data_IF_041075694111
#
_entry.id   IF_041075694111
#
_cell.length_a   1.000
_cell.length_b   1.000
_cell.length_c   1.000
_cell.angle_alpha   90.00
_cell.angle_beta   90.00
_cell.angle_gamma   90.00
#
_symmetry.space_group_name_H-M   'P 1'
#
loop_
_entity.id
_entity.type
_entity.pdbx_description
1 polymer ?
#
# COMPACT_ATOMS: atom_id res chain seq x y z
N UNK A 1 9.48 -1.21 9.80
CA UNK A 1 8.68 -2.36 8.92
C UNK A 1 7.47 -3.05 9.71
N UNK A 2 7.87 -4.36 10.05
CA UNK A 2 7.01 -5.28 10.94
C UNK A 2 5.98 -4.38 11.96
N UNK A 3 6.43 -3.42 12.85
CA UNK A 3 5.84 -2.64 13.58
C UNK A 3 4.87 -1.56 12.97
N UNK A 4 5.02 -1.14 12.01
CA UNK A 4 4.56 0.14 11.67
C UNK A 4 3.29 -0.55 10.61
N UNK A 5 4.07 -1.68 10.08
CA UNK A 5 2.58 -2.93 8.72
C UNK A 5 1.70 -2.95 9.89
N UNK A 6 1.94 -3.24 11.02
CA UNK A 6 1.37 -3.59 11.74
C UNK A 6 -0.27 -2.64 12.46
N UNK A 7 0.37 -1.52 12.83
CA UNK A 7 -0.68 -0.59 12.94
C UNK A 7 -1.56 -0.05 11.26
N UNK A 8 -1.39 -0.16 10.71
CA UNK A 8 -2.27 0.16 9.26
C UNK A 8 -2.96 -1.62 9.47
N UNK A 9 -2.44 -2.86 9.82
CA UNK A 9 -2.88 -4.13 9.41
C UNK A 9 -4.31 -3.56 10.15
N UNK A 10 -4.17 -3.64 12.05
CA UNK A 10 -5.10 -3.11 12.70
C UNK A 10 -6.23 -2.08 12.06
N UNK A 11 -5.52 -0.92 11.41
CA UNK A 11 -6.28 0.06 11.15
C UNK A 11 -7.44 -0.44 10.01
N UNK A 12 -6.45 -1.12 8.97
CA UNK A 12 -7.81 -1.80 7.84
C UNK A 12 -8.57 -2.76 8.49
N UNK A 13 -8.51 -3.87 9.67
CA UNK A 13 -9.31 -4.85 10.12
C UNK A 13 -10.47 -3.73 11.15
N UNK A 14 -9.79 -2.88 11.26
CA UNK A 14 -11.31 -2.03 11.95
C UNK A 14 -12.03 -1.25 11.19
N UNK A 15 -11.52 -0.70 9.97
CA UNK A 15 -12.10 -0.35 9.14
C UNK A 15 -12.92 -1.19 8.40
N UNK A 16 -12.78 -2.74 7.92
CA UNK A 16 -13.40 -3.49 7.46
C UNK A 16 -14.70 -4.32 8.99
N UNK A 17 -14.03 -3.72 9.78
CA UNK A 17 -15.25 -4.42 10.49
C UNK A 17 -16.52 -3.47 10.70
N UNK A 18 -16.51 -2.28 10.16
CA UNK A 18 -17.69 -1.13 10.13
C UNK A 18 -18.48 -1.55 9.41
N UNK A 19 -19.52 -1.53 9.69
CA UNK A 19 -20.99 -1.53 9.18
C UNK A 19 -21.29 -0.04 8.02
N UNK A 20 -20.40 0.57 7.99
CA UNK A 20 -20.09 2.05 6.92
C UNK A 20 -19.13 1.75 6.14
N UNK A 21 -19.43 2.12 5.01
CA UNK A 21 -17.96 2.10 3.78
C UNK A 21 -17.51 2.72 4.48
N UNK A 22 -15.64 2.82 4.35
CA UNK A 22 -14.59 4.02 5.07
C UNK A 22 -14.85 4.98 4.22
N UNK A 23 -14.25 6.14 4.70
CA UNK A 23 -13.89 7.51 3.64
C UNK A 23 -12.89 6.84 2.60
N UNK A 24 -12.97 7.73 1.31
CA UNK A 24 -12.32 7.62 0.67
C UNK A 24 -10.83 7.98 0.68
N UNK A 25 -10.73 9.15 1.81
CA UNK A 25 -9.00 10.10 2.54
C UNK A 25 -8.80 8.62 3.11
N UNK A 26 -9.65 7.79 3.84
CA UNK A 26 -9.02 6.91 5.04
C UNK A 26 -8.28 5.94 4.09
N UNK A 27 -9.54 4.70 3.19
CA UNK A 27 -8.37 4.43 1.93
C UNK A 27 -7.30 4.75 1.46
N UNK A 28 -7.28 5.48 1.18
CA UNK A 28 -6.30 6.35 0.51
C UNK A 28 -4.82 6.71 0.76
N UNK A 29 -5.24 6.80 2.79
CA UNK A 29 -4.09 7.30 3.56
C UNK A 29 -3.55 5.91 3.77
N UNK A 30 -4.05 4.95 4.26
CA UNK A 30 -3.69 3.45 4.64
C UNK A 30 -3.02 2.54 3.10
N UNK A 31 -3.05 3.06 2.14
CA UNK A 31 -2.64 2.41 1.07
C UNK A 31 -1.18 3.62 0.61
N UNK A 32 -1.16 4.75 0.88
CA UNK A 32 -0.10 5.73 0.54
C UNK A 32 0.67 5.41 1.19
N UNK A 33 0.60 5.18 2.98
CA UNK A 33 1.27 4.71 4.46
C UNK A 33 2.27 3.28 3.81
N UNK A 34 1.36 2.33 3.75
CA UNK A 34 1.44 1.21 3.49
C UNK A 34 2.39 0.87 2.12
N UNK A 35 2.05 1.42 1.09
CA UNK A 35 3.03 1.43 -0.21
C UNK A 35 4.40 2.40 0.06
N UNK A 36 4.47 3.42 0.76
CA UNK A 36 5.64 4.32 1.48
C UNK A 36 6.37 3.26 2.18
N UNK A 37 6.17 3.03 3.64
CA UNK A 37 6.90 1.50 4.19
C UNK A 37 7.43 0.81 3.27
N UNK A 38 6.64 0.54 2.71
CA UNK A 38 7.07 -0.69 1.77
C UNK A 38 8.46 -0.52 0.55
N UNK A 39 8.12 0.77 -0.17
CA UNK A 39 9.34 0.96 -0.50
C UNK A 39 10.74 1.29 -0.17
N UNK A 40 9.89 2.33 1.09
CA UNK A 40 11.50 2.58 1.87
C UNK A 40 12.18 1.70 2.35
N UNK A 41 11.62 0.33 2.69
CA UNK A 41 12.27 -0.75 3.28
C UNK A 41 12.74 -1.64 1.92
N UNK A 42 12.54 -1.62 0.49
CA UNK A 42 12.94 -2.08 -0.64
C UNK A 42 14.23 -1.29 -0.88
N UNK A 43 14.45 0.05 -0.85
CA UNK A 43 15.03 1.27 -1.45
C UNK A 43 16.72 0.59 -0.41
N UNK A 44 16.35 0.42 1.02
CA UNK A 44 17.47 -0.13 2.17
C UNK A 44 17.79 -1.20 1.73
N UNK A 45 17.14 -2.17 1.21
CA UNK A 45 17.52 -3.44 0.93
C UNK A 45 18.30 -3.60 -0.16
N UNK A 46 18.15 -2.79 -1.04
CA UNK A 46 18.58 -2.48 -2.41
C UNK A 46 19.90 -1.91 -2.29
N UNK A 47 20.05 -0.69 -1.14
CA UNK A 47 21.35 -0.35 -0.78
C UNK A 47 22.65 -0.76 -0.05
N UNK A 48 21.73 -2.32 0.66
CA UNK A 48 22.89 -3.29 1.28
C UNK A 48 23.35 -4.16 0.25
N UNK A 49 22.62 -4.68 -0.76
CA UNK A 49 23.09 -5.39 -1.59
C UNK A 49 23.83 -5.19 -2.58
N UNK A 50 23.73 -3.82 -2.87
CA UNK A 50 24.53 -3.10 -4.13
C UNK A 50 24.19 -3.27 -5.56
N UNK A 51 24.42 -2.35 -6.47
CA UNK A 51 23.58 -2.17 -7.66
C UNK A 51 24.32 -3.71 -8.54
N UNK A 52 25.32 -4.47 -8.11
CA UNK A 52 26.03 -5.41 -8.70
C UNK A 52 24.58 -6.52 -8.55
N UNK A 53 24.70 -7.16 -7.30
CA UNK A 53 23.42 -8.01 -6.94
C UNK A 53 22.01 -7.87 -7.38
N UNK A 54 21.78 -6.45 -7.84
CA UNK A 54 20.60 -6.23 -8.23
C UNK A 54 20.36 -6.63 -9.59
N UNK A 55 21.53 -6.90 -10.65
CA UNK A 55 21.29 -6.96 -12.02
C UNK A 55 20.34 -8.13 -12.52
N UNK A 56 20.86 -9.22 -11.51
CA UNK A 56 19.93 -10.72 -11.87
C UNK A 56 18.57 -10.69 -11.57
N UNK A 57 18.35 -10.01 -10.54
CA UNK A 57 17.01 -9.92 -10.44
C UNK A 57 15.87 -9.03 -11.41
N UNK A 58 14.85 -9.79 -11.27
CA UNK A 58 13.54 -9.44 -12.47
C UNK A 58 12.82 -7.95 -12.33
N UNK A 59 13.20 -7.19 -13.36
CA UNK A 59 12.42 -5.74 -12.47
C UNK A 59 11.20 -5.44 -12.38
N UNK A 60 10.52 -6.40 -12.29
CA UNK A 60 9.02 -6.45 -11.98
C UNK A 60 9.12 -6.95 -10.24
N UNK A 61 10.05 -7.73 -9.83
CA UNK A 61 9.83 -7.63 -8.74
C UNK A 61 10.67 -6.73 -7.64
N UNK A 62 11.35 -5.98 -8.57
CA UNK A 62 12.06 -3.97 -7.79
C UNK A 62 10.43 -2.92 -7.25
N UNK A 63 9.35 -3.61 -8.38
CA UNK A 63 8.34 -2.80 -8.50
C UNK A 63 7.49 -4.03 -7.80
N UNK A 64 7.21 -4.82 -6.67
CA UNK A 64 6.18 -5.57 -6.23
C UNK A 64 5.11 -4.03 -5.58
N UNK A 65 5.48 -3.23 -5.04
CA UNK A 65 4.33 -1.88 -4.73
C UNK A 65 3.55 -1.81 -6.01
N UNK A 66 3.91 -1.43 -6.98
CA UNK A 66 3.08 -1.35 -7.90
C UNK A 66 1.53 -2.33 -8.18
N UNK A 67 1.77 -3.50 -7.88
CA UNK A 67 0.76 -4.51 -7.52
C UNK A 67 -0.93 -4.11 -6.65
N UNK A 68 -0.64 -3.07 -6.03
CA UNK A 68 -2.02 -2.51 -5.44
C UNK A 68 -3.16 -2.40 -6.70
N UNK A 69 -4.21 -3.56 -6.41
CA UNK A 69 -4.77 -3.89 -7.54
C UNK A 69 -5.73 -2.99 -7.75
N UNK A 70 -5.78 -1.95 -8.64
CA UNK A 70 -6.30 -0.77 -9.19
C UNK A 70 -7.30 -1.18 -9.33
N UNK A 71 -8.03 -1.73 -9.97
CA UNK A 71 -9.42 -2.53 -10.22
C UNK A 71 -10.51 -2.67 -9.41
N UNK A 72 -9.46 -3.38 -8.29
CA UNK A 72 -10.51 -3.89 -6.54
C UNK A 72 -10.73 -2.67 -6.19
N UNK A 73 -9.83 -1.58 -6.28
CA UNK A 73 -9.60 -0.33 -5.44
C UNK A 73 -10.88 0.90 -5.90
N UNK A 74 -10.83 0.78 -7.73
CA UNK A 74 -11.71 1.70 -8.02
C UNK A 74 -13.02 1.79 -8.34
N UNK A 75 -13.80 0.85 -7.82
CA UNK A 75 -15.10 0.62 -7.37
C UNK A 75 -15.72 2.04 -5.69
N UNK A 76 -14.65 0.99 -4.69
CA UNK A 76 -14.18 2.00 -3.60
C UNK A 76 -14.30 3.50 -3.68
N UNK A 77 -12.93 4.36 -4.73
CA UNK A 77 -12.92 5.11 -4.94
C UNK A 77 -13.70 6.04 -5.33
N UNK A 78 -14.47 5.24 -6.58
CA UNK A 78 -16.05 6.06 -7.36
C UNK A 78 -16.65 6.00 -6.27
N UNK A 79 -17.06 5.01 -5.35
CA UNK A 79 -18.30 5.46 -4.59
C UNK A 79 -18.11 6.35 -3.59
N UNK A 80 -16.79 6.31 -3.17
CA UNK A 80 -16.99 7.56 -1.98
C UNK A 80 -16.66 9.09 -2.51
N UNK A 81 -16.10 9.20 -3.82
CA UNK A 81 -16.51 10.50 -4.90
C UNK A 81 -18.12 11.27 -4.59
N UNK A 82 -18.62 10.09 -5.01
CA UNK A 82 -20.65 10.06 -4.69
C UNK A 82 -20.61 10.71 -4.02
N UNK A 83 -20.31 10.62 -2.44
CA UNK A 83 -20.79 10.97 -1.16
C UNK A 83 -20.46 12.09 -0.72
N UNK A 84 -19.43 13.02 -1.75
CA UNK A 84 -18.95 14.27 -1.13
C UNK A 84 -20.42 15.09 -1.49
N UNK A 85 -20.75 15.81 -0.48
CA UNK A 85 -22.28 16.76 -1.19
C UNK A 85 -21.68 17.83 -1.91
#
# INVERSE_FOLDING_TARGET
MNAELQGHGEELITLAMGNEPPPARDLLGITHDVTGILHRTQLRLEGILGPDRAADVDPSALEIWNFVDLYRLEPAARAAIQRMP
#
